data_IF_855925934773
#
_entry.id   IF_855925934773
#
_cell.length_a   1.000
_cell.length_b   1.000
_cell.length_c   1.000
_cell.angle_alpha   90.00
_cell.angle_beta   90.00
_cell.angle_gamma   90.00
#
_symmetry.space_group_name_H-M   'P 1'
#
loop_
_entity.id
_entity.type
_entity.pdbx_description
1 polymer ?
#
# COMPACT_ATOMS: atom_id res chain seq x y z
N UNK A 1 35.42 -3.18 6.57
CA UNK A 1 34.07 -2.38 6.28
C UNK A 1 34.18 -1.76 5.24
N UNK A 2 32.85 -2.32 4.35
CA UNK A 2 32.33 -1.36 2.92
C UNK A 2 31.99 0.20 3.86
N UNK A 3 32.28 0.97 2.88
CA UNK A 3 31.43 2.25 3.42
C UNK A 3 30.02 2.43 2.66
N UNK A 4 29.17 3.59 3.62
CA UNK A 4 27.84 3.04 3.76
C UNK A 4 27.16 3.72 2.16
N UNK A 5 28.05 4.14 1.27
CA UNK A 5 27.52 4.65 -0.32
C UNK A 5 28.30 3.04 -1.23
N UNK A 6 28.73 2.00 -0.75
CA UNK A 6 29.36 0.84 -1.37
C UNK A 6 28.18 0.20 -0.69
N UNK A 7 27.36 -0.35 0.53
CA UNK A 7 26.68 -0.77 0.82
C UNK A 7 25.12 -0.63 0.23
N UNK A 8 24.96 0.59 0.24
CA UNK A 8 23.83 0.96 -0.29
C UNK A 8 23.59 0.76 -1.79
N UNK A 9 25.13 1.04 -2.76
CA UNK A 9 25.13 0.35 -4.06
C UNK A 9 24.92 -1.40 -4.08
N UNK A 10 25.47 -2.15 -3.40
CA UNK A 10 25.18 -3.65 -3.20
C UNK A 10 23.98 -3.77 -2.75
N UNK A 11 23.27 -3.59 -2.02
CA UNK A 11 21.92 -3.38 -1.66
C UNK A 11 20.46 -2.89 -2.85
N UNK A 12 21.29 -1.89 -3.59
CA UNK A 12 20.39 -1.53 -4.68
C UNK A 12 20.85 -2.44 -5.70
N UNK A 13 21.51 -3.14 -6.07
CA UNK A 13 22.26 -4.17 -7.29
C UNK A 13 20.83 -5.31 -6.63
N UNK A 14 21.02 -6.21 -5.72
CA UNK A 14 20.14 -6.75 -5.26
C UNK A 14 18.53 -6.81 -5.58
N UNK A 15 18.33 -5.41 -5.05
CA UNK A 15 16.92 -5.27 -5.48
C UNK A 15 16.78 -5.27 -6.83
N UNK A 16 17.73 -4.69 -7.49
CA UNK A 16 17.41 -4.31 -9.20
C UNK A 16 17.36 -6.23 -9.67
N UNK A 17 18.37 -6.78 -9.53
CA UNK A 17 18.02 -8.32 -9.96
C UNK A 17 16.86 -8.61 -9.12
N UNK A 18 16.55 -8.52 -8.43
CA UNK A 18 15.41 -9.44 -8.22
C UNK A 18 14.01 -8.67 -9.14
N UNK A 19 13.56 -7.60 -9.36
CA UNK A 19 13.01 -7.06 -9.79
C UNK A 19 12.96 -6.85 -11.34
N UNK A 20 14.52 -7.19 -11.97
CA UNK A 20 14.31 -7.96 -13.22
C UNK A 20 14.15 -9.19 -13.43
N UNK A 21 14.49 -9.91 -12.48
CA UNK A 21 13.93 -11.59 -12.53
C UNK A 21 12.62 -11.33 -12.62
N UNK A 22 11.79 -10.88 -11.99
CA UNK A 22 10.70 -10.74 -12.17
C UNK A 22 9.83 -10.15 -13.39
N UNK A 23 10.63 -9.69 -14.77
CA UNK A 23 10.05 -9.07 -15.79
C UNK A 23 9.62 -10.71 -16.93
N UNK A 24 8.69 -10.22 -17.51
CA UNK A 24 8.16 -11.51 -18.52
C UNK A 24 9.89 -11.48 -19.42
N UNK A 25 9.76 -12.72 -20.03
CA UNK A 25 10.55 -13.33 -20.91
C UNK A 25 10.19 -12.33 -22.26
N UNK A 26 9.45 -11.64 -22.31
CA UNK A 26 9.34 -10.87 -23.49
C UNK A 26 9.80 -9.37 -23.43
N UNK A 27 9.90 -8.80 -22.03
CA UNK A 27 10.13 -7.59 -21.35
C UNK A 27 11.59 -7.68 -21.41
N UNK A 28 12.17 -8.67 -21.01
CA UNK A 28 13.35 -9.03 -20.87
C UNK A 28 13.98 -9.19 -22.71
N UNK A 29 13.99 -9.48 -23.45
CA UNK A 29 14.24 -10.00 -24.62
C UNK A 29 14.11 -8.52 -25.42
N UNK A 30 13.63 -7.58 -24.75
CA UNK A 30 13.33 -6.00 -25.64
C UNK A 30 13.97 -5.41 -24.41
N UNK A 31 15.07 -5.77 -23.55
CA UNK A 31 15.95 -4.73 -22.68
C UNK A 31 15.31 -3.91 -21.98
N UNK A 32 14.16 -4.25 -21.27
CA UNK A 32 12.82 -3.19 -20.16
C UNK A 32 14.23 -3.71 -19.17
N UNK A 33 13.72 -2.42 -18.47
CA UNK A 33 14.48 -2.41 -17.10
C UNK A 33 13.19 -2.27 -16.09
N UNK A 34 13.62 -2.52 -15.24
CA UNK A 34 12.60 -2.39 -13.62
C UNK A 34 12.28 -1.10 -13.39
N UNK A 35 10.97 -0.62 -13.54
CA UNK A 35 10.30 0.59 -12.69
C UNK A 35 11.15 0.89 -11.30
N UNK A 36 12.11 1.52 -11.14
CA UNK A 36 12.58 1.41 -9.20
C UNK A 36 13.17 2.95 -9.85
N UNK A 37 12.36 3.93 -9.01
CA UNK A 37 12.45 5.21 -8.78
C UNK A 37 12.76 5.54 -7.50
N UNK A 38 14.11 6.82 -7.40
CA UNK A 38 14.39 7.16 -5.84
C UNK A 38 12.74 8.26 -5.41
N UNK A 39 12.53 7.86 -4.10
CA UNK A 39 11.73 8.89 -3.93
C UNK A 39 11.99 10.45 -3.71
N UNK A 40 12.99 10.97 -3.99
CA UNK A 40 13.87 12.20 -4.42
C UNK A 40 13.37 12.92 -5.82
N UNK A 41 12.98 11.69 -6.49
CA UNK A 41 12.78 12.47 -8.00
C UNK A 41 11.00 12.88 -7.85
N UNK A 42 10.33 12.79 -7.04
CA UNK A 42 9.16 12.91 -6.53
C UNK A 42 8.83 14.14 -6.10
N UNK A 43 9.81 14.52 -5.40
CA UNK A 43 9.86 16.54 -4.65
C UNK A 43 9.94 17.05 -5.16
N UNK A 44 10.60 17.18 -6.46
CA UNK A 44 10.83 18.06 -7.63
C UNK A 44 9.22 18.76 -7.76
N UNK A 45 8.39 18.01 -8.23
CA UNK A 45 7.09 18.93 -8.55
C UNK A 45 5.86 19.95 -7.51
N UNK A 46 6.42 19.39 -6.56
CA UNK A 46 5.51 19.86 -5.21
C UNK A 46 6.02 21.07 -3.86
N UNK A 47 6.67 21.76 -4.24
CA UNK A 47 7.02 22.82 -3.22
C UNK A 47 5.75 22.91 -2.18
N UNK A 48 5.01 21.56 -1.54
CA UNK A 48 4.36 22.38 -0.77
C UNK A 48 4.79 22.34 0.62
N UNK A 49 4.33 23.79 1.01
CA UNK A 49 4.88 24.14 2.00
C UNK A 49 4.45 23.13 3.78
N UNK A 50 5.30 22.56 4.21
CA UNK A 50 5.21 22.03 5.33
C UNK A 50 5.01 22.81 6.20
N UNK A 51 4.01 22.80 6.92
CA UNK A 51 4.17 23.90 8.35
C UNK A 51 4.65 23.56 8.96
N UNK A 52 5.95 24.29 9.82
CA UNK A 52 7.00 23.48 10.85
C UNK A 52 6.72 23.29 12.12
N UNK A 53 5.18 23.11 12.75
CA UNK A 53 4.90 22.26 13.79
C UNK A 53 5.08 20.51 13.52
N UNK A 54 4.87 20.26 12.22
CA UNK A 54 4.80 18.74 11.52
C UNK A 54 5.97 17.81 11.88
N UNK A 55 5.85 17.05 13.30
CA UNK A 55 7.02 15.98 13.36
C UNK A 55 6.23 14.77 12.79
N UNK A 56 5.09 14.52 12.65
CA UNK A 56 4.76 13.61 11.88
C UNK A 56 3.27 13.51 11.09
N UNK A 57 3.43 12.49 10.09
CA UNK A 57 1.93 12.43 9.16
C UNK A 57 1.86 10.80 8.70
N UNK A 58 0.63 10.55 9.62
CA UNK A 58 -0.29 9.67 9.14
C UNK A 58 -0.61 9.68 7.81
N UNK A 59 -0.47 8.07 7.01
CA UNK A 59 -1.35 7.67 5.92
C UNK A 59 -2.19 7.04 6.32
N UNK A 60 -3.13 6.92 7.06
CA UNK A 60 -4.10 5.65 6.78
C UNK A 60 -4.74 4.69 5.72
N UNK A 61 -5.12 3.32 6.08
CA UNK A 61 -5.65 2.57 4.87
C UNK A 61 -7.02 3.51 4.11
N UNK A 62 -6.96 3.58 2.94
CA UNK A 62 -8.23 4.10 2.03
C UNK A 62 -9.57 3.55 2.39
N UNK A 63 -10.65 4.18 2.78
CA UNK A 63 -12.00 4.20 3.09
C UNK A 63 -12.72 3.63 2.18
N UNK A 64 -12.28 3.02 0.68
CA UNK A 64 -12.94 2.11 -0.23
C UNK A 64 -12.33 0.70 0.12
N UNK A 65 -11.04 0.48 0.87
CA UNK A 65 -10.71 -1.13 0.67
C UNK A 65 -11.08 -0.80 2.47
N UNK A 66 -11.49 0.08 3.23
CA UNK A 66 -12.08 -0.38 4.54
C UNK A 66 -13.69 -0.74 4.76
N UNK A 67 -14.57 0.26 3.74
CA UNK A 67 -15.61 0.59 3.79
C UNK A 67 -16.43 -0.13 2.53
N UNK A 68 -15.83 -0.25 0.80
CA UNK A 68 -16.40 -0.64 0.07
C UNK A 68 -17.21 -2.29 0.04
N UNK A 69 -16.08 -3.19 0.69
CA UNK A 69 -16.87 -4.46 0.76
C UNK A 69 -18.20 -4.49 1.98
N UNK A 70 -17.85 -3.36 2.55
CA UNK A 70 -19.47 -3.09 4.06
C UNK A 70 -20.48 -2.96 3.18
N UNK A 71 -20.23 -1.85 2.29
CA UNK A 71 -21.09 -1.18 1.21
C UNK A 71 -21.76 -2.20 0.64
N UNK A 72 -20.98 -3.06 -0.09
CA UNK A 72 -21.39 -4.07 -1.25
C UNK A 72 -22.32 -5.45 -0.58
N UNK A 73 -21.61 -5.46 0.67
CA UNK A 73 -22.34 -6.98 1.70
C UNK A 73 -24.17 -6.15 2.01
N UNK A 74 -23.78 -4.86 2.49
CA UNK A 74 -25.45 -4.48 3.09
C UNK A 74 -26.13 -4.36 1.47
N UNK A 75 -25.98 -4.00 0.23
CA UNK A 75 -26.81 -3.85 -1.25
C UNK A 75 -26.61 -5.43 -1.23
N UNK A 76 -25.94 -6.00 -1.14
CA UNK A 76 -26.55 -7.65 -1.09
C UNK A 76 -27.45 -8.18 0.07
N UNK A 77 -27.27 -7.87 1.22
CA UNK A 77 -28.22 -8.19 2.20
C UNK A 77 -29.45 -7.84 1.54
N UNK A 78 -29.85 -6.99 1.35
CA UNK A 78 -30.54 -5.79 0.87
C UNK A 78 -31.72 -6.64 -0.27
N UNK A 79 -30.79 -6.77 -1.42
CA UNK A 79 -31.25 -7.60 -2.64
C UNK A 79 -31.75 -9.01 -1.48
N UNK A 80 -31.13 -10.06 -1.07
CA UNK A 80 -31.95 -10.90 -0.65
C UNK A 80 -33.24 -10.84 0.29
N UNK A 81 -33.09 -9.99 1.22
CA UNK A 81 -34.06 -9.69 1.78
C UNK A 81 -35.45 -8.96 1.00
N UNK A 82 -35.54 -8.59 -0.20
CA UNK A 82 -36.10 -8.37 -1.23
C UNK A 82 -37.05 -9.00 -2.00
N UNK A 83 -35.61 -10.35 -2.11
CA UNK A 83 -36.08 -11.53 -3.16
C UNK A 83 -37.41 -12.23 -2.08
N UNK A 84 -36.19 -12.53 -0.91
CA UNK A 84 -37.20 -13.58 -0.04
C UNK A 84 -38.76 -12.48 0.36
N UNK A 85 -39.27 -11.56 0.94
CA UNK A 85 -39.88 -10.75 1.08
C UNK A 85 -40.87 -10.60 0.41
N UNK A 86 -40.51 -10.43 -1.45
CA UNK A 86 -41.81 -10.12 -2.11
C UNK A 86 -42.46 -10.64 -3.01
N UNK A 87 -41.23 -11.86 -3.27
CA UNK A 87 -41.30 -12.90 -4.25
C UNK A 87 -41.48 -13.89 -3.12
N UNK A 88 -42.33 -13.58 -2.07
CA UNK A 88 -41.89 -15.49 -1.00
C UNK A 88 -42.97 -15.97 -1.30
N UNK A 89 -44.12 -15.43 -1.55
CA UNK A 89 -45.74 -16.61 -1.35
C UNK A 89 -45.52 -17.68 -2.73
N UNK A 90 -44.84 -17.17 -3.42
CA UNK A 90 -44.33 -18.24 -4.86
C UNK A 90 -43.35 -18.85 -4.83
N UNK A 91 -42.47 -18.69 -4.11
CA UNK A 91 -41.12 -19.02 -4.22
C UNK A 91 -41.24 -20.85 -3.42
N UNK A 92 -40.53 -22.04 -4.10
CA UNK A 92 -40.29 -22.85 -2.82
C UNK A 92 -39.74 -22.74 -2.24
N UNK A 93 -39.67 -23.48 -0.79
CA UNK A 93 -38.90 -23.25 0.77
C UNK A 93 -37.99 -23.67 0.50
N UNK A 94 -36.75 -24.33 -0.43
CA UNK A 94 -35.62 -24.55 -0.59
C UNK A 94 -34.80 -23.45 -1.37
N UNK A 95 -35.62 -22.43 -1.90
CA UNK A 95 -35.29 -21.42 -2.46
C UNK A 95 -35.48 -20.32 -1.05
N UNK A 96 -36.27 -20.10 -0.73
CA UNK A 96 -36.36 -19.32 0.81
C UNK A 96 -34.79 -20.10 1.65
N UNK A 97 -34.61 -21.30 2.21
CA UNK A 97 -33.87 -21.54 3.02
C UNK A 97 -32.46 -21.07 1.68
N UNK A 98 -32.33 -21.72 0.50
CA UNK A 98 -31.31 -21.39 -0.02
C UNK A 98 -30.50 -19.36 0.17
N UNK A 99 -31.25 -18.44 0.19
CA UNK A 99 -31.88 -17.62 0.49
C UNK A 99 -31.29 -16.63 1.99
N UNK A 100 -31.59 -17.66 3.24
CA UNK A 100 -31.28 -17.17 3.98
C UNK A 100 -29.93 -17.56 4.86
N UNK A 101 -29.30 -19.10 3.94
CA UNK A 101 -27.97 -19.35 4.06
C UNK A 101 -27.16 -18.48 3.49
N UNK A 102 -27.50 -18.27 2.25
CA UNK A 102 -26.42 -17.01 1.63
C UNK A 102 -26.33 -15.88 2.22
N UNK A 103 -27.41 -15.36 2.93
CA UNK A 103 -27.40 -14.30 3.57
C UNK A 103 -26.50 -14.23 4.87
N UNK A 104 -26.87 -15.54 5.65
CA UNK A 104 -25.73 -15.98 6.48
C UNK A 104 -24.56 -16.13 6.41
N UNK A 105 -24.33 -16.52 4.92
CA UNK A 105 -22.63 -16.72 4.61
C UNK A 105 -22.30 -15.28 4.39
N UNK A 106 -22.79 -13.98 3.69
CA UNK A 106 -22.40 -12.69 3.64
C UNK A 106 -22.56 -12.16 4.83
N UNK A 107 -22.92 -11.83 5.62
CA UNK A 107 -23.31 -11.63 6.80
C UNK A 107 -21.91 -11.98 7.65
N UNK A 108 -21.34 -13.64 7.74
CA UNK A 108 -20.00 -14.08 8.41
C UNK A 108 -18.98 -13.56 7.58
N UNK A 109 -18.99 -13.43 6.27
CA UNK A 109 -17.96 -12.37 5.34
C UNK A 109 -17.64 -11.35 6.12
N UNK A 110 -18.87 -10.47 6.19
CA UNK A 110 -18.31 -9.14 6.61
C UNK A 110 -18.14 -8.69 8.05
N UNK A 111 -18.49 -9.43 8.74
CA UNK A 111 -18.25 -9.85 10.30
C UNK A 111 -16.42 -10.45 10.28
N UNK A 112 -16.45 -11.20 9.24
CA UNK A 112 -15.05 -11.50 9.78
C UNK A 112 -14.29 -10.43 9.25
N UNK A 113 -14.36 -9.73 8.19
CA UNK A 113 -13.72 -8.68 7.68
C UNK A 113 -13.74 -7.07 8.79
N UNK A 114 -15.15 -6.77 9.04
CA UNK A 114 -15.01 -5.73 10.16
C UNK A 114 -13.94 -6.07 11.45
N UNK A 115 -14.01 -7.45 11.71
CA UNK A 115 -12.75 -7.84 13.22
C UNK A 115 -11.38 -8.16 12.14
N UNK A 116 -10.80 -7.84 11.20
CA UNK A 116 -9.69 -7.71 10.42
C UNK A 116 -9.44 -6.49 9.62
N UNK A 117 -10.45 -5.55 9.75
CA UNK A 117 -10.31 -4.26 10.11
C UNK A 117 -8.67 -3.91 11.00
N UNK A 118 -7.41 -4.21 11.02
CA UNK A 118 -6.61 -3.76 11.41
C UNK A 118 -6.37 -2.09 11.93
N UNK A 119 -6.78 -2.08 13.15
CA UNK A 119 -6.63 -0.10 13.60
C UNK A 119 -5.12 0.24 12.93
N UNK A 120 -4.50 -0.43 13.21
CA UNK A 120 -2.97 -0.30 12.89
C UNK A 120 -2.35 -0.50 11.34
N UNK A 121 -2.51 -0.60 10.43
CA UNK A 121 -2.39 -0.37 8.71
C UNK A 121 -2.35 0.93 8.38
N UNK A 122 -1.44 1.10 8.51
CA UNK A 122 -0.64 2.99 8.46
C UNK A 122 0.42 3.13 8.16
N UNK A 123 1.02 3.79 7.34
CA UNK A 123 2.17 4.60 7.38
C UNK A 123 2.22 6.00 8.16
N UNK A 124 3.61 5.80 8.63
CA UNK A 124 3.99 6.78 9.54
C UNK A 124 4.87 7.48 9.15
N UNK A 125 5.23 8.64 8.64
CA UNK A 125 6.41 9.52 8.51
C UNK A 125 7.21 10.11 9.65
N UNK A 126 7.86 10.55 10.30
CA UNK A 126 8.47 11.39 11.21
C UNK A 126 9.72 12.09 11.61
N UNK A 127 9.66 12.59 11.92
CA UNK A 127 11.44 12.61 12.21
C UNK A 127 11.85 12.02 12.99
N UNK A 128 11.49 10.91 13.45
CA UNK A 128 12.38 9.80 14.31
C UNK A 128 12.79 8.82 12.68
N UNK A 129 11.88 8.65 12.50
CA UNK A 129 11.87 6.97 11.12
C UNK A 129 10.78 7.70 10.25
N UNK A 130 10.50 5.61 9.94
CA UNK A 130 8.83 5.71 9.27
C UNK A 130 8.56 4.42 9.95
N UNK A 131 7.07 4.11 10.21
CA UNK A 131 6.66 3.16 10.75
C UNK A 131 5.72 2.67 9.32
N UNK A 132 5.83 1.53 8.84
CA UNK A 132 5.01 0.57 8.29
C UNK A 132 4.51 -0.67 9.02
N UNK A 133 3.33 -0.49 8.96
CA UNK A 133 2.22 -1.72 9.87
C UNK A 133 2.58 -2.38 10.77
N UNK A 134 3.29 -1.45 11.64
CA UNK A 134 4.38 -1.93 13.62
C UNK A 134 5.52 -2.85 13.16
N UNK A 135 6.10 -1.96 12.05
CA UNK A 135 7.84 -2.07 11.79
C UNK A 135 8.39 -0.49 11.94
N UNK A 136 8.82 -0.26 12.92
CA UNK A 136 9.25 1.03 12.96
C UNK A 136 11.16 0.90 12.32
N UNK A 137 11.10 1.77 11.62
CA UNK A 137 12.88 2.29 11.46
C UNK A 137 13.34 3.51 11.36
N UNK A 138 14.12 3.34 11.76
CA UNK A 138 14.77 4.82 12.12
C UNK A 138 15.36 5.22 11.10
N UNK A 139 16.10 6.71 10.86
CA UNK A 139 16.31 7.04 9.82
C UNK A 139 18.45 6.84 9.42
N UNK A 140 18.82 6.71 10.67
CA UNK A 140 19.97 5.76 10.18
C UNK A 140 20.12 4.63 10.03
N UNK A 141 19.36 3.97 10.35
CA UNK A 141 19.17 2.25 9.52
C UNK A 141 18.66 2.58 8.34
N UNK A 142 17.74 3.54 7.34
CA UNK A 142 17.70 3.34 6.32
C UNK A 142 18.78 4.00 5.04
N UNK A 143 19.24 3.22 4.63
CA UNK A 143 19.99 3.63 3.80
C UNK A 143 19.41 4.56 2.49
N UNK A 144 18.74 4.11 1.56
CA UNK A 144 17.88 4.79 0.79
C UNK A 144 16.36 4.26 0.26
N UNK A 145 15.18 5.20 0.11
CA UNK A 145 13.88 4.53 -0.29
C UNK A 145 13.69 4.97 -1.44
N UNK A 146 13.01 4.00 -2.33
CA UNK A 146 12.52 3.96 -3.64
C UNK A 146 11.00 3.25 -3.50
N UNK A 147 10.56 4.02 -4.70
CA UNK A 147 9.06 3.72 -5.51
C UNK A 147 9.76 1.81 -6.31
N UNK A 148 8.74 1.09 -6.38
CA UNK A 148 8.93 -0.05 -7.20
C UNK A 148 7.92 -0.03 -8.04
N UNK A 149 7.86 -0.12 -9.23
CA UNK A 149 6.04 -0.41 -10.14
C UNK A 149 6.62 -1.61 -10.59
N UNK A 150 5.91 -2.53 -11.02
CA UNK A 150 5.68 -3.88 -11.78
C UNK A 150 5.24 -3.83 -12.66
N UNK A 151 5.48 -3.77 -14.43
CA UNK A 151 4.78 -3.93 -15.45
C UNK A 151 3.84 -4.84 -15.05
N UNK A 152 3.03 -4.91 -14.16
CA UNK A 152 1.89 -6.44 -14.41
C UNK A 152 0.39 -5.46 -14.48
N UNK A 153 -1.02 -6.05 -14.89
CA UNK A 153 -1.61 -5.04 -15.40
C UNK A 153 -2.31 -4.73 -14.33
N UNK A 154 -2.17 -4.86 -13.09
CA UNK A 154 -2.94 -4.90 -11.64
C UNK A 154 -2.00 -4.41 -10.60
N UNK A 155 -0.74 -5.12 -10.40
CA UNK A 155 0.46 -5.00 -9.58
C UNK A 155 0.30 -3.28 -8.78
N UNK A 156 0.12 -3.28 -7.77
CA UNK A 156 0.50 -2.28 -6.75
C UNK A 156 1.94 -1.39 -6.97
N UNK A 157 2.07 0.36 -6.36
CA UNK A 157 3.33 0.17 -6.51
C UNK A 157 3.63 -0.19 -5.13
N UNK A 158 4.82 -0.34 -4.99
CA UNK A 158 5.66 -0.87 -3.30
C UNK A 158 6.34 0.44 -3.01
N UNK A 159 6.52 0.78 -1.57
CA UNK A 159 7.83 1.58 -0.94
C UNK A 159 8.42 0.27 -0.31
N UNK A 160 9.69 0.64 -0.87
CA UNK A 160 11.20 -0.07 -0.63
C UNK A 160 12.09 0.44 0.55
N UNK A 161 12.54 0.16 1.20
CA UNK A 161 13.54 0.63 2.13
C UNK A 161 14.77 -0.57 2.19
N UNK A 162 16.13 0.15 2.00
CA UNK A 162 16.94 -0.69 1.94
C UNK A 162 17.49 -0.07 3.01
N UNK A 163 17.72 -1.34 3.90
CA UNK A 163 18.48 -0.74 5.55
C UNK A 163 20.27 -1.24 5.55
N UNK A 164 20.85 -0.88 6.68
CA UNK A 164 21.87 -0.39 6.60
C UNK A 164 22.49 -1.86 7.13
N UNK A 165 21.42 -3.14 7.77
CA UNK A 165 22.07 -4.30 7.81
C UNK A 165 22.05 -5.37 6.48
N UNK A 166 22.01 -4.68 5.64
CA UNK A 166 21.62 -5.23 3.78
C UNK A 166 20.29 -5.94 3.69
N UNK A 167 19.53 -5.65 4.53
CA UNK A 167 17.62 -6.12 4.19
C UNK A 167 17.48 -5.55 3.51
N UNK A 168 16.18 -5.85 2.44
CA UNK A 168 15.16 -5.01 1.62
C UNK A 168 13.92 -4.85 2.26
N UNK A 169 13.35 -4.26 2.79
CA UNK A 169 11.83 -4.12 3.28
C UNK A 169 10.79 -3.26 2.11
N UNK A 170 9.74 -4.40 1.98
CA UNK A 170 9.32 -3.90 1.08
C UNK A 170 7.88 -3.70 1.59
N UNK A 171 6.83 -2.75 1.89
CA UNK A 171 5.44 -2.68 1.63
C UNK A 171 4.46 -2.18 0.51
N UNK A 172 3.40 -2.89 -0.05
CA UNK A 172 2.48 -2.70 -0.50
C UNK A 172 1.49 -1.43 -0.51
N UNK A 173 1.93 -0.47 -1.16
CA UNK A 173 0.78 0.79 -1.28
C UNK A 173 -0.56 0.43 -1.77
N UNK A 174 -1.13 -0.37 -2.54
CA UNK A 174 -1.95 -0.64 -2.47
C UNK A 174 -3.69 -0.23 -1.84
N UNK A 175 -3.32 -0.43 -0.92
CA UNK A 175 -4.79 -0.36 0.13
C UNK A 175 -4.78 1.53 1.04
N UNK A 176 -3.29 1.97 0.58
CA UNK A 176 -3.62 3.87 0.94
C UNK A 176 -4.33 4.33 0.10
N UNK A 177 -4.92 5.08 0.86
CA UNK A 177 -6.07 6.02 -0.28
C UNK A 177 -5.24 6.72 -1.38
N UNK A 178 -3.94 7.42 -1.06
CA UNK A 178 -2.86 7.83 -1.41
C UNK A 178 -2.39 6.88 -2.93
N UNK A 179 -3.05 5.65 -3.18
CA UNK A 179 -2.63 5.11 -4.34
C UNK A 179 -3.26 4.49 -5.54
N UNK A 180 -4.56 5.40 -5.17
CA UNK A 180 -5.15 4.86 -6.54
C UNK A 180 -5.04 5.75 -7.56
N UNK A 181 -3.86 5.82 -8.57
CA UNK A 181 -4.19 5.57 -9.88
C UNK A 181 -2.60 5.74 -10.34
N UNK A 182 -2.63 5.31 -11.42
CA UNK A 182 -1.09 4.14 -11.62
C UNK A 182 -0.12 5.71 -11.93
N UNK A 183 -0.60 6.96 -11.95
CA UNK A 183 0.40 8.33 -11.93
C UNK A 183 -0.50 9.44 -11.48
N UNK A 184 -0.81 9.57 -9.79
CA UNK A 184 -1.22 9.77 -8.97
C UNK A 184 -0.59 11.07 -8.40
N UNK A 185 -0.84 12.37 -8.60
CA UNK A 185 -0.14 13.42 -7.63
C UNK A 185 0.04 13.02 -5.96
N UNK A 186 -0.22 11.87 -5.40
CA UNK A 186 -0.41 11.47 -4.29
C UNK A 186 0.54 10.56 -3.42
N UNK A 187 1.21 9.62 -4.72
CA UNK A 187 2.53 9.28 -3.92
C UNK A 187 3.30 10.17 -3.53
N UNK A 188 3.33 11.00 -5.00
CA UNK A 188 4.39 12.70 -4.68
C UNK A 188 4.29 12.93 -2.69
N UNK A 189 2.99 12.79 -1.83
CA UNK A 189 2.86 13.35 -0.68
C UNK A 189 3.81 12.42 0.09
N UNK A 190 3.75 11.17 -0.19
CA UNK A 190 4.27 10.50 1.48
C UNK A 190 5.98 10.16 0.71
N UNK A 191 6.39 10.18 -0.88
CA UNK A 191 7.69 10.42 -0.85
C UNK A 191 8.47 12.04 -0.14
N UNK A 192 7.44 13.24 -0.59
CA UNK A 192 7.76 14.37 -0.16
C UNK A 192 8.13 14.66 1.58
N UNK A 193 6.94 13.54 2.43
CA UNK A 193 7.10 13.65 3.44
C UNK A 193 8.61 12.98 3.79
N UNK A 194 8.61 12.07 3.38
CA UNK A 194 9.75 10.93 3.36
C UNK A 194 11.22 11.68 3.40
N UNK A 195 11.01 12.55 2.15
CA UNK A 195 12.25 12.96 2.20
C UNK A 195 13.01 14.21 2.84
N UNK A 196 11.62 14.98 3.49
CA UNK A 196 11.53 16.40 4.19
C UNK A 196 12.11 15.78 5.50
N UNK A 197 11.30 15.03 6.24
CA UNK A 197 12.16 14.19 7.63
C UNK A 197 13.34 13.82 7.33
N UNK A 198 13.62 12.76 6.26
CA UNK A 198 15.13 12.92 5.93
C UNK A 198 16.09 13.60 5.99
N UNK A 199 15.93 14.91 5.31
CA UNK A 199 16.30 16.09 4.99
C UNK A 199 16.73 16.89 6.13
N UNK A 200 15.48 17.09 7.21
CA UNK A 200 15.97 17.69 8.58
C UNK A 200 17.50 16.68 9.20
N UNK A 201 17.38 15.79 8.97
CA UNK A 201 18.30 14.87 10.22
C UNK A 201 19.81 14.95 9.42
N UNK A 202 19.74 15.41 8.32
CA UNK A 202 21.22 15.62 7.56
C UNK A 202 21.88 16.96 7.74
N UNK A 203 20.74 18.05 8.09
CA UNK A 203 21.38 19.43 8.60
C UNK A 203 21.53 19.63 10.06
N UNK A 204 21.19 18.51 10.92
CA UNK A 204 21.23 18.55 12.45
C UNK A 204 22.75 18.17 12.57
#
# INVERSE_FOLDING_TARGET
MATREELKAQVYNVLYEEEYALLSKTAKAFDAEPDIRHTRRFVKKNEKIILDPVTARLFPESMEHRVGPVIVGIIACAITIWFIFFNGRDLPVWIRILGAVSFFVVCGILIARSTKADPEIYIEVSSAGIDLNGYSFAWEQILDTYIVKRRHRNAPAELVLLLDNGNIFRESLRNYKTASSCWAPQHDELCFYIEHFKGKMVNE
#
